data_IF_387061573954
#
_entry.id   IF_387061573954
#
_cell.length_a   1.000
_cell.length_b   1.000
_cell.length_c   1.000
_cell.angle_alpha   90.00
_cell.angle_beta   90.00
_cell.angle_gamma   90.00
#
_symmetry.space_group_name_H-M   'P 1'
#
loop_
_entity.id
_entity.type
_entity.pdbx_description
1 polymer ?
#
# COMPACT_ATOMS: atom_id res chain seq x y z
N UNK A 1 19.91 14.22 19.64
CA UNK A 1 17.96 14.73 19.57
C UNK A 1 17.22 13.37 19.67
N UNK A 2 15.88 13.97 20.34
CA UNK A 2 15.17 12.75 20.31
C UNK A 2 14.45 12.45 18.90
N UNK A 3 14.54 11.25 18.39
CA UNK A 3 13.46 11.08 17.23
C UNK A 3 12.22 11.15 17.40
N UNK A 4 11.22 12.14 16.36
CA UNK A 4 9.74 12.06 16.40
C UNK A 4 9.09 10.32 16.15
N UNK A 5 7.85 10.28 16.29
CA UNK A 5 7.02 9.36 16.01
C UNK A 5 6.87 8.80 14.64
N UNK A 6 6.86 9.98 13.54
CA UNK A 6 6.76 9.60 11.85
C UNK A 6 8.14 8.73 11.81
N UNK A 7 9.59 9.26 12.01
CA UNK A 7 10.79 9.20 12.08
C UNK A 7 10.85 7.49 12.58
N UNK A 8 10.47 6.92 13.30
CA UNK A 8 10.42 5.48 13.99
C UNK A 8 9.42 4.70 12.89
N UNK A 9 8.10 5.47 12.79
CA UNK A 9 7.44 4.82 11.67
C UNK A 9 8.48 4.49 10.42
N UNK A 10 8.88 5.49 10.01
CA UNK A 10 9.43 5.72 8.63
C UNK A 10 10.85 4.35 8.86
N UNK A 11 11.65 4.31 9.88
CA UNK A 11 12.34 3.59 10.19
C UNK A 11 11.77 2.06 10.19
N UNK A 12 10.66 1.95 10.56
CA UNK A 12 10.03 0.56 11.08
C UNK A 12 10.19 -0.43 9.86
N UNK A 13 9.59 1.08 8.30
CA UNK A 13 9.29 0.32 6.77
C UNK A 13 10.29 0.26 5.98
N UNK A 14 11.67 1.11 6.55
CA UNK A 14 12.87 0.54 6.00
C UNK A 14 13.10 -0.94 5.58
N UNK A 15 12.87 -1.44 6.81
CA UNK A 15 13.14 -3.15 7.17
C UNK A 15 11.77 -4.06 7.40
N UNK A 16 10.46 -3.97 6.75
CA UNK A 16 9.63 -4.61 7.70
C UNK A 16 9.69 -5.69 7.86
N UNK A 17 9.99 -6.56 7.11
CA UNK A 17 10.47 -7.92 7.17
C UNK A 17 10.96 -8.41 8.83
N UNK A 18 12.13 -7.26 9.30
CA UNK A 18 12.79 -7.44 10.42
C UNK A 18 11.93 -7.42 11.38
N UNK A 19 10.88 -5.94 11.01
CA UNK A 19 10.72 -4.57 12.13
C UNK A 19 9.23 -5.15 12.03
N UNK A 20 8.56 -5.82 11.54
CA UNK A 20 7.48 -6.20 11.68
C UNK A 20 7.01 -7.94 11.76
N UNK A 21 5.93 -7.76 13.00
CA UNK A 21 5.91 -9.24 13.03
C UNK A 21 4.96 -10.16 12.09
N UNK A 22 5.46 -11.48 11.66
CA UNK A 22 5.37 -12.16 10.00
C UNK A 22 3.84 -12.17 10.46
N UNK A 23 3.37 -12.69 11.56
CA UNK A 23 1.64 -12.63 11.61
C UNK A 23 1.00 -11.57 11.06
N UNK A 24 1.67 -10.28 11.69
CA UNK A 24 0.58 -8.86 11.17
C UNK A 24 0.69 -9.00 9.74
N UNK A 25 2.21 -9.13 9.38
CA UNK A 25 2.23 -9.17 7.36
C UNK A 25 1.07 -9.92 7.05
N UNK A 26 1.28 -11.13 7.14
CA UNK A 26 0.57 -12.58 6.57
C UNK A 26 -1.04 -12.13 6.58
N UNK A 27 -1.52 -11.85 7.83
CA UNK A 27 -2.97 -11.90 7.85
C UNK A 27 -3.24 -10.83 6.88
N UNK A 28 -2.76 -9.51 7.08
CA UNK A 28 -3.31 -8.21 6.06
C UNK A 28 -2.99 -8.69 4.47
N UNK A 29 -1.84 -9.67 4.07
CA UNK A 29 -1.65 -10.16 2.80
C UNK A 29 -2.52 -10.96 2.75
N UNK A 30 -3.31 -12.00 3.14
CA UNK A 30 -4.37 -12.95 3.27
C UNK A 30 -5.33 -12.06 2.93
N UNK A 31 -5.74 -11.13 3.36
CA UNK A 31 -7.19 -9.91 3.46
C UNK A 31 -7.26 -9.74 2.32
N UNK A 32 -5.89 -8.79 1.76
CA UNK A 32 -6.29 -7.67 0.55
C UNK A 32 -6.15 -8.93 -0.96
N UNK A 33 -6.02 -10.21 -0.89
CA UNK A 33 -6.09 -11.11 -1.52
C UNK A 33 -7.83 -10.79 -2.28
N UNK A 34 -8.29 -11.11 -1.40
CA UNK A 34 -9.59 -11.71 -0.97
C UNK A 34 -10.08 -10.23 -1.26
N UNK A 35 -9.99 -9.01 -1.30
CA UNK A 35 -10.79 -7.73 -1.81
C UNK A 35 -10.98 -7.57 -3.29
N UNK A 36 -11.23 -6.04 -3.71
CA UNK A 36 -11.73 -5.46 -5.01
C UNK A 36 -10.43 -5.54 -5.58
N UNK A 37 -9.89 -5.16 -6.73
CA UNK A 37 -8.89 -4.30 -7.62
C UNK A 37 -8.77 -2.88 -6.65
N UNK A 38 -9.80 -2.39 -6.79
CA UNK A 38 -9.85 -1.20 -5.89
C UNK A 38 -10.30 -1.43 -4.70
N UNK A 39 -9.66 -0.93 -3.35
CA UNK A 39 -10.69 -0.89 -2.47
C UNK A 39 -10.28 0.23 -1.67
N UNK A 40 -11.27 1.30 -1.60
CA UNK A 40 -11.25 2.46 -0.96
C UNK A 40 -11.10 2.05 1.12
N UNK A 41 -9.56 2.79 1.58
CA UNK A 41 -9.45 2.23 2.53
C UNK A 41 -9.92 3.41 3.51
N UNK A 42 -10.58 3.74 5.27
CA UNK A 42 -10.41 5.03 6.19
C UNK A 42 -8.90 5.46 6.44
N UNK A 43 -8.11 4.71 6.90
CA UNK A 43 -6.96 5.37 6.77
C UNK A 43 -5.37 4.95 6.02
N UNK A 44 -4.75 5.70 6.81
CA UNK A 44 -3.30 5.17 5.35
C UNK A 44 -2.87 4.00 6.18
N UNK A 45 -2.39 3.30 5.46
CA UNK A 45 -1.47 1.39 5.97
C UNK A 45 -0.36 2.47 6.52
N UNK A 46 0.43 3.53 5.56
CA UNK A 46 1.67 3.98 5.97
C UNK A 46 1.11 5.48 6.27
N UNK A 47 1.44 6.03 7.63
CA UNK A 47 0.90 7.47 8.06
C UNK A 47 2.29 8.66 7.80
N UNK A 48 3.16 7.79 7.86
CA UNK A 48 5.11 8.71 8.17
C UNK A 48 4.76 9.02 6.32
N UNK A 49 4.43 7.99 4.98
CA UNK A 49 4.70 8.15 3.89
C UNK A 49 3.18 9.02 3.41
N UNK A 50 1.70 9.15 3.83
CA UNK A 50 1.07 9.36 3.45
C UNK A 50 1.18 10.77 3.73
N UNK A 51 1.44 10.97 4.77
CA UNK A 51 1.45 12.75 5.33
C UNK A 51 2.67 13.56 4.64
N UNK A 52 3.80 13.03 4.17
CA UNK A 52 5.02 13.58 3.28
C UNK A 52 4.33 13.45 1.99
N UNK A 53 3.33 13.20 1.86
CA UNK A 53 3.07 13.13 0.16
C UNK A 53 1.36 13.90 0.12
N UNK A 54 1.31 14.35 1.82
CA UNK A 54 0.21 15.98 1.61
C UNK A 54 -1.13 15.33 1.83
N UNK A 55 -1.22 13.87 2.52
CA UNK A 55 -2.53 13.78 2.97
C UNK A 55 -2.98 14.30 4.36
N UNK A 56 -4.21 14.70 4.41
CA UNK A 56 -4.41 15.51 5.74
C UNK A 56 -5.71 14.81 6.00
N UNK A 57 -6.34 14.61 7.43
CA UNK A 57 -7.15 14.12 7.56
C UNK A 57 -7.93 14.82 7.68
N UNK A 58 -8.93 14.88 6.82
CA UNK A 58 -9.99 16.23 6.74
C UNK A 58 -11.03 15.36 5.76
N UNK A 59 -12.36 16.25 5.88
CA UNK A 59 -13.38 15.58 4.82
C UNK A 59 -12.72 16.53 3.34
N UNK A 60 -13.22 15.33 2.64
CA UNK A 60 -13.06 15.35 0.71
C UNK A 60 -11.66 14.42 0.84
N UNK A 61 -11.01 14.11 1.67
CA UNK A 61 -9.64 13.52 1.35
C UNK A 61 -10.15 12.03 1.33
N UNK A 62 -9.78 11.20 0.24
CA UNK A 62 -10.37 9.78 -0.07
C UNK A 62 -8.62 8.98 -0.46
N UNK A 63 -8.73 8.04 0.49
CA UNK A 63 -7.41 6.62 0.27
C UNK A 63 -8.12 5.99 -0.53
N UNK A 64 -7.55 4.95 -1.49
CA UNK A 64 -7.58 4.31 -2.25
C UNK A 64 -6.25 2.81 -2.04
N UNK A 65 -6.47 1.88 -1.91
CA UNK A 65 -5.52 0.72 -2.12
C UNK A 65 -5.90 0.00 -3.06
N UNK A 66 -5.22 -0.16 -4.15
CA UNK A 66 -5.17 -0.92 -5.59
C UNK A 66 -3.91 -2.22 -5.46
N UNK A 67 -4.21 -2.91 -6.24
CA UNK A 67 -3.23 -4.36 -6.19
C UNK A 67 -2.91 -4.09 -8.07
N UNK A 68 -1.62 -4.59 -8.37
CA UNK A 68 -0.90 -4.38 -9.53
C UNK A 68 -0.35 -5.82 -10.13
N UNK A 69 -0.63 -6.43 -10.74
CA UNK A 69 0.04 -7.28 -11.19
C UNK A 69 1.39 -7.90 -11.29
N UNK A 70 2.17 -8.89 -11.05
CA UNK A 70 3.76 -8.82 -10.91
C UNK A 70 3.87 -9.16 -12.09
N UNK A 71 4.74 -8.99 -13.01
CA UNK A 71 5.48 -9.58 -13.78
C UNK A 71 5.50 -8.19 -15.23
N UNK A 72 5.88 -8.52 -16.47
CA UNK A 72 5.61 -7.70 -17.81
C UNK A 72 4.10 -7.30 -17.79
N UNK A 73 4.13 -6.75 -18.78
CA UNK A 73 2.25 -5.75 -19.65
C UNK A 73 2.74 -7.35 -20.54
N UNK A 74 0.91 -7.71 -20.62
CA UNK A 74 1.41 -8.66 -21.94
C UNK A 74 0.92 -7.97 -23.18
N UNK A 75 2.12 -7.99 -23.97
CA UNK A 75 1.52 -7.72 -25.34
C UNK A 75 0.38 -7.86 -26.09
N UNK A 76 -0.43 -7.19 -26.48
CA UNK A 76 -1.73 -7.87 -26.86
C UNK A 76 -1.21 -8.11 -28.46
N UNK A 77 -1.81 -9.40 -29.17
CA UNK A 77 -2.03 -9.82 -30.67
C UNK A 77 -3.05 -9.56 -31.44
N UNK A 78 -2.50 -8.54 -32.52
CA UNK A 78 -3.66 -8.54 -33.35
C UNK A 78 -3.89 -9.31 -34.57
N UNK A 79 -5.02 -10.09 -34.52
CA UNK A 79 -5.46 -11.24 -35.04
C UNK A 79 -6.38 -10.42 -36.46
N UNK A 80 -5.76 -9.91 -37.37
CA UNK A 80 -6.31 -9.61 -38.24
C UNK A 80 -7.49 -10.95 -39.02
N UNK A 81 -8.36 -10.65 -38.98
CA UNK A 81 -9.39 -11.18 -39.78
C UNK A 81 -9.42 -11.43 -41.02
N UNK A 82 -9.67 -12.58 -41.79
CA UNK A 82 -9.00 -13.05 -43.31
C UNK A 82 -10.43 -12.16 -43.79
#
# INVERSE_FOLDING_TARGET
MAQGLYQHVRQTWKRPNDALPHMYRQTRMAQWRREPVNCRIERPTRLDAARSLGYKAKQGVVLIRTRIRRGGLRKGKIHMKR
#
